data_IF_432154346156
#
_entry.id   IF_432154346156
#
_cell.length_a   1.000
_cell.length_b   1.000
_cell.length_c   1.000
_cell.angle_alpha   90.00
_cell.angle_beta   90.00
_cell.angle_gamma   90.00
#
_symmetry.space_group_name_H-M   'P 1'
#
loop_
_entity.id
_entity.type
_entity.pdbx_description
1 polymer ?
#
# COMPACT_ATOMS: atom_id res chain seq x y z
N UNK A 1 -54.87 46.57 46.95
CA UNK A 1 -53.49 45.50 47.16
C UNK A 1 -53.80 45.22 45.99
N UNK A 2 -52.42 44.81 45.47
CA UNK A 2 -52.15 45.08 43.71
C UNK A 2 -50.68 45.38 43.72
N UNK A 3 -49.33 44.40 44.66
CA UNK A 3 -48.28 44.53 44.12
C UNK A 3 -47.88 44.20 42.09
N UNK A 4 -47.07 45.09 41.54
CA UNK A 4 -46.52 44.08 41.18
C UNK A 4 -45.35 43.88 40.45
N UNK A 5 -45.55 42.44 40.57
CA UNK A 5 -44.35 41.66 40.30
C UNK A 5 -43.88 41.45 39.25
N UNK A 6 -42.64 42.62 39.02
CA UNK A 6 -41.75 42.16 37.67
C UNK A 6 -41.60 41.29 37.40
N UNK A 7 -41.87 40.59 36.70
CA UNK A 7 -40.73 39.05 36.35
C UNK A 7 -39.03 39.54 36.15
N UNK A 8 -38.74 38.75 36.83
CA UNK A 8 -36.89 38.67 36.62
C UNK A 8 -36.51 37.68 35.82
N UNK A 9 -37.29 36.27 36.20
CA UNK A 9 -36.74 34.81 35.43
C UNK A 9 -37.08 34.65 33.92
N UNK A 10 -37.11 35.72 33.53
CA UNK A 10 -37.55 35.16 31.91
C UNK A 10 -36.20 35.62 30.59
N UNK A 11 -35.58 36.71 31.34
CA UNK A 11 -34.60 36.68 30.75
C UNK A 11 -33.32 36.07 30.56
N UNK A 12 -33.16 35.11 32.33
CA UNK A 12 -31.93 34.35 32.35
C UNK A 12 -32.10 32.74 31.46
N UNK A 13 -33.41 32.35 31.44
CA UNK A 13 -33.48 31.01 30.54
C UNK A 13 -32.94 31.49 29.03
N UNK A 14 -33.32 32.18 28.33
CA UNK A 14 -33.05 32.72 27.17
C UNK A 14 -31.68 33.09 26.60
N UNK A 15 -30.73 33.29 27.59
CA UNK A 15 -30.11 33.31 27.97
C UNK A 15 -28.42 32.65 27.78
N UNK A 16 -29.33 31.59 28.60
CA UNK A 16 -28.89 29.86 29.11
C UNK A 16 -28.74 29.10 27.50
N UNK A 17 -29.91 29.22 27.34
CA UNK A 17 -30.26 28.82 25.53
C UNK A 17 -29.85 29.27 24.50
N UNK A 18 -29.61 30.59 24.46
CA UNK A 18 -28.44 31.23 23.21
C UNK A 18 -26.97 30.66 23.66
N UNK A 19 -26.35 30.59 24.59
CA UNK A 19 -25.33 30.09 24.57
C UNK A 19 -24.86 28.70 24.84
N UNK A 20 -26.22 27.82 25.07
CA UNK A 20 -25.84 26.07 24.75
C UNK A 20 -25.71 26.35 23.38
N UNK A 21 -26.76 26.59 22.81
CA UNK A 21 -27.06 26.56 20.90
C UNK A 21 -25.33 27.02 20.14
N UNK A 22 -24.86 28.12 20.96
CA UNK A 22 -23.15 28.61 20.77
C UNK A 22 -22.00 26.99 20.88
N UNK A 23 -22.75 26.54 22.02
CA UNK A 23 -21.44 25.41 22.17
C UNK A 23 -21.77 24.19 21.53
N UNK A 24 -23.13 24.21 21.36
CA UNK A 24 -23.59 22.58 20.13
C UNK A 24 -22.37 23.31 18.72
N UNK A 25 -22.93 24.22 18.39
CA UNK A 25 -22.36 24.55 17.25
C UNK A 25 -20.97 25.15 17.21
N UNK A 26 -20.03 24.72 18.16
CA UNK A 26 -18.58 25.08 18.07
C UNK A 26 -18.33 23.42 18.05
N UNK A 27 -18.97 22.42 18.97
CA UNK A 27 -18.73 21.11 18.97
C UNK A 27 -19.08 20.19 17.71
N UNK A 28 -20.03 20.70 17.14
CA UNK A 28 -20.05 20.00 15.56
C UNK A 28 -19.48 20.52 14.48
N UNK A 29 -18.58 21.87 14.32
CA UNK A 29 -17.70 22.45 13.44
C UNK A 29 -16.63 21.39 14.24
N UNK A 30 -16.11 21.87 15.18
CA UNK A 30 -14.91 21.06 15.67
C UNK A 30 -14.90 19.36 15.24
N UNK A 31 -16.52 18.58 14.98
CA UNK A 31 -16.29 17.20 14.87
C UNK A 31 -16.15 17.14 13.08
N UNK A 32 -16.72 18.32 12.88
CA UNK A 32 -16.88 17.69 11.19
C UNK A 32 -15.32 18.17 10.62
N UNK A 33 -14.50 18.98 11.45
CA UNK A 33 -13.19 19.29 10.77
C UNK A 33 -12.34 18.00 11.15
N UNK A 34 -12.60 17.60 12.42
CA UNK A 34 -11.94 16.53 12.88
C UNK A 34 -11.95 15.05 11.43
N UNK A 35 -13.19 15.28 11.64
CA UNK A 35 -13.71 13.95 9.90
C UNK A 35 -13.01 14.56 8.76
N UNK A 36 -12.73 15.72 8.21
CA UNK A 36 -12.07 16.30 7.17
C UNK A 36 -10.65 15.86 7.25
N UNK A 37 -10.06 16.46 8.78
CA UNK A 37 -8.63 16.15 8.90
C UNK A 37 -8.77 14.26 8.21
N UNK A 38 -9.27 13.59 9.06
CA UNK A 38 -8.99 12.23 9.05
C UNK A 38 -9.32 11.59 7.77
N UNK A 39 -10.18 11.76 6.72
CA UNK A 39 -10.22 11.77 5.73
C UNK A 39 -9.10 12.12 4.48
N UNK A 40 -8.63 13.51 4.96
CA UNK A 40 -7.01 14.07 4.63
C UNK A 40 -5.57 12.88 5.24
N UNK A 41 -5.86 12.72 6.24
CA UNK A 41 -4.70 11.49 6.93
C UNK A 41 -5.02 10.51 6.04
N UNK A 42 -6.48 9.84 6.04
CA UNK A 42 -6.65 8.61 4.93
C UNK A 42 -6.27 8.64 3.57
N UNK A 43 -6.29 9.82 3.24
CA UNK A 43 -5.71 10.28 1.73
C UNK A 43 -4.63 9.85 1.90
N UNK A 44 -3.35 10.75 2.77
CA UNK A 44 -1.96 11.23 2.70
C UNK A 44 -1.80 9.66 2.91
N UNK A 45 -1.84 8.99 3.90
CA UNK A 45 -1.27 7.27 4.02
C UNK A 45 -1.67 6.67 3.23
N UNK A 46 -2.56 6.57 2.01
CA UNK A 46 -3.08 5.88 1.06
C UNK A 46 -2.10 6.54 -0.89
N UNK A 47 -1.37 6.84 -0.26
CA UNK A 47 -0.84 7.93 -1.87
C UNK A 47 -1.86 8.34 -2.60
N UNK A 48 -3.03 8.83 -1.82
CA UNK A 48 -4.04 9.90 -2.79
C UNK A 48 -5.35 8.73 -3.27
N UNK A 49 -4.64 7.38 -3.11
CA UNK A 49 -6.03 6.46 -3.62
C UNK A 49 -7.01 5.73 -3.02
N UNK A 50 -7.99 6.81 -3.49
CA UNK A 50 -9.35 6.17 -2.65
C UNK A 50 -10.18 4.85 -3.25
N UNK A 51 -9.07 3.78 -3.38
CA UNK A 51 -9.25 2.53 -3.74
C UNK A 51 -9.56 1.51 -3.30
N UNK A 52 -10.64 1.16 -2.66
CA UNK A 52 -11.44 -0.01 -2.12
C UNK A 52 -11.14 -1.32 -2.35
N UNK A 53 -10.41 -1.74 -3.90
CA UNK A 53 -9.70 -2.17 -4.27
C UNK A 53 -8.61 -3.04 -3.42
N UNK A 54 -8.89 -4.38 -3.32
CA UNK A 54 -7.67 -5.29 -2.98
C UNK A 54 -6.53 -5.09 -3.17
N UNK A 55 -5.52 -5.18 -2.50
CA UNK A 55 -4.44 -4.55 -2.49
C UNK A 55 -4.28 -5.93 -3.65
N UNK A 56 -4.03 -6.58 -4.84
CA UNK A 56 -3.92 -7.48 -5.42
C UNK A 56 -2.02 -7.54 -6.29
N UNK A 57 -2.03 -8.30 -5.65
CA UNK A 57 -0.43 -9.10 -5.67
C UNK A 57 -0.66 -9.10 -6.98
N UNK A 58 0.62 -8.71 -8.07
CA UNK A 58 0.88 -9.14 -9.35
C UNK A 58 0.41 -10.45 -9.16
N UNK A 59 -0.39 -11.47 -10.53
CA UNK A 59 -0.68 -12.45 -10.08
C UNK A 59 0.61 -13.20 -11.44
N UNK A 60 1.46 -14.14 -10.51
CA UNK A 60 2.56 -14.73 -10.99
C UNK A 60 2.08 -15.93 -11.23
N UNK A 61 2.04 -16.69 -12.59
CA UNK A 61 2.18 -18.54 -13.04
C UNK A 61 3.00 -19.20 -12.44
N UNK A 62 3.19 -19.83 -11.40
CA UNK A 62 4.30 -21.20 -11.16
C UNK A 62 3.32 -21.85 -10.71
N UNK A 63 4.45 -23.38 -11.43
CA UNK A 63 4.21 -24.50 -11.84
C UNK A 63 5.42 -25.67 -11.65
N UNK A 64 5.74 -26.56 -11.53
CA UNK A 64 6.72 -27.40 -11.10
C UNK A 64 7.83 -27.21 -11.85
N UNK A 65 7.69 -26.76 -12.74
CA UNK A 65 9.10 -26.73 -13.92
C UNK A 65 9.61 -25.28 -13.53
N UNK A 66 9.03 -24.57 -12.96
CA UNK A 66 9.80 -23.26 -13.03
C UNK A 66 9.64 -22.34 -11.03
N UNK A 67 9.15 -23.63 -10.42
CA UNK A 67 9.39 -23.55 -8.70
C UNK A 67 10.39 -24.23 -8.25
N UNK A 68 11.23 -23.26 -7.52
CA UNK A 68 12.62 -23.36 -6.75
C UNK A 68 12.22 -24.83 -5.60
N UNK A 69 13.15 -26.35 -5.50
CA UNK A 69 12.93 -26.43 -4.42
C UNK A 69 14.19 -26.38 -3.94
N UNK A 70 14.30 -25.81 -2.82
CA UNK A 70 15.96 -25.50 -2.23
C UNK A 70 16.37 -26.29 -1.73
N UNK A 71 15.50 -27.77 -1.41
CA UNK A 71 16.14 -29.04 -0.80
C UNK A 71 16.88 -29.87 -2.16
N UNK A 72 15.84 -29.75 -3.03
CA UNK A 72 16.15 -31.18 -4.06
C UNK A 72 16.84 -30.77 -5.34
N UNK A 73 17.04 -29.07 -5.87
CA UNK A 73 17.42 -29.08 -6.71
C UNK A 73 18.65 -27.96 -6.86
N UNK A 74 19.39 -29.16 -7.98
CA UNK A 74 21.08 -28.50 -7.83
C UNK A 74 21.20 -27.12 -9.06
N UNK A 75 22.32 -26.79 -8.91
CA UNK A 75 22.10 -25.37 -9.39
C UNK A 75 21.87 -25.41 -11.26
N UNK A 76 22.27 -26.21 -11.10
CA UNK A 76 21.66 -26.17 -12.69
C UNK A 76 20.23 -26.57 -13.03
N UNK A 77 19.80 -27.14 -12.34
CA UNK A 77 18.22 -27.35 -12.12
C UNK A 77 17.65 -26.01 -11.68
N UNK A 78 18.27 -25.47 -10.86
CA UNK A 78 17.56 -23.86 -10.42
C UNK A 78 18.09 -23.04 -11.40
N UNK A 79 19.20 -22.75 -12.06
CA UNK A 79 19.41 -22.11 -13.38
C UNK A 79 18.32 -22.83 -14.60
N UNK A 80 17.91 -23.56 -14.72
CA UNK A 80 17.15 -23.58 -15.61
C UNK A 80 15.78 -23.26 -15.38
N UNK A 81 15.20 -23.67 -13.74
CA UNK A 81 14.14 -23.26 -13.28
C UNK A 81 14.00 -21.87 -13.37
N UNK A 82 14.64 -20.89 -12.58
CA UNK A 82 14.38 -19.49 -13.02
C UNK A 82 14.82 -19.27 -14.18
N UNK A 83 15.23 -19.37 -14.69
CA UNK A 83 14.91 -19.10 -16.62
C UNK A 83 13.07 -19.34 -17.07
N UNK A 84 13.38 -20.89 -16.65
CA UNK A 84 11.57 -20.88 -17.38
C UNK A 84 10.80 -19.94 -16.53
N UNK A 85 11.27 -19.65 -14.88
CA UNK A 85 10.28 -18.93 -14.22
C UNK A 85 10.12 -17.65 -14.81
N UNK A 86 11.15 -16.54 -14.98
CA UNK A 86 11.30 -15.04 -15.46
C UNK A 86 10.62 -15.40 -16.79
N UNK A 87 10.65 -16.20 -18.17
CA UNK A 87 9.97 -16.48 -19.65
C UNK A 87 8.61 -16.88 -19.13
N UNK A 88 7.79 -17.13 -18.36
CA UNK A 88 6.56 -17.82 -18.43
C UNK A 88 6.31 -16.31 -17.86
N UNK A 89 6.10 -15.53 -17.10
CA UNK A 89 6.03 -14.07 -16.15
C UNK A 89 6.48 -13.09 -16.95
N UNK A 90 7.49 -13.02 -17.98
CA UNK A 90 7.86 -11.95 -18.89
C UNK A 90 6.64 -10.96 -18.99
N UNK A 91 5.84 -11.38 -19.64
CA UNK A 91 4.47 -10.64 -20.24
C UNK A 91 3.52 -10.07 -19.18
N UNK A 92 3.62 -10.82 -17.84
CA UNK A 92 3.06 -9.98 -17.00
C UNK A 92 3.61 -8.83 -16.38
N UNK A 93 5.24 -8.69 -16.33
CA UNK A 93 5.93 -7.85 -16.19
C UNK A 93 6.01 -6.46 -17.05
N UNK A 94 6.23 -7.35 -18.57
CA UNK A 94 6.37 -5.99 -20.06
C UNK A 94 4.34 -5.11 -19.64
N UNK A 95 3.76 -5.59 -19.31
CA UNK A 95 2.53 -4.67 -19.17
C UNK A 95 2.48 -3.54 -17.72
N UNK A 96 3.81 -4.09 -17.09
CA UNK A 96 3.94 -2.63 -15.81
C UNK A 96 4.30 -1.56 -16.02
N UNK A 97 4.17 -0.51 -16.35
CA UNK A 97 4.26 0.95 -16.12
C UNK A 97 5.94 1.20 -16.16
N UNK A 98 6.71 1.75 -17.03
CA UNK A 98 8.34 2.06 -16.73
C UNK A 98 9.00 0.76 -17.19
N UNK A 99 8.42 -0.37 -17.24
CA UNK A 99 9.12 -1.59 -17.80
C UNK A 99 10.38 -1.98 -18.53
N UNK A 100 11.78 -2.23 -18.14
CA UNK A 100 12.20 -2.05 -19.05
C UNK A 100 12.86 -3.63 -19.25
N UNK A 101 13.09 -4.40 -18.30
CA UNK A 101 13.74 -5.90 -18.84
C UNK A 101 13.41 -6.66 -17.35
N UNK A 102 13.39 -7.64 -17.66
CA UNK A 102 13.57 -8.70 -16.03
C UNK A 102 14.49 -10.14 -16.93
N UNK A 103 15.36 -9.93 -16.04
CA UNK A 103 16.56 -11.43 -16.25
C UNK A 103 17.12 -12.71 -14.95
N UNK A 104 17.59 -13.61 -14.98
CA UNK A 104 18.13 -13.57 -13.83
C UNK A 104 19.59 -13.79 -13.78
N UNK A 105 20.38 -13.36 -12.72
CA UNK A 105 21.80 -13.51 -11.90
C UNK A 105 21.99 -13.99 -10.91
N UNK A 106 22.80 -14.75 -11.12
CA UNK A 106 23.41 -15.54 -9.53
C UNK A 106 24.44 -13.86 -8.71
N UNK A 107 24.24 -14.08 -7.56
CA UNK A 107 25.03 -12.98 -7.00
C UNK A 107 25.03 -13.61 -5.63
N UNK A 108 26.03 -13.15 -4.88
CA UNK A 108 26.61 -13.68 -3.38
C UNK A 108 25.60 -12.71 -2.70
N UNK A 109 25.17 -13.37 -1.91
CA UNK A 109 24.11 -13.10 -0.75
C UNK A 109 24.48 -13.64 0.57
N UNK A 110 24.44 -12.85 1.80
CA UNK A 110 24.46 -12.86 3.27
C UNK A 110 25.58 -13.25 3.87
N UNK A 111 26.04 -13.27 4.62
CA UNK A 111 27.29 -12.78 5.71
C UNK A 111 28.68 -14.30 5.18
N UNK A 112 28.34 -14.92 4.41
CA UNK A 112 29.09 -16.14 3.66
C UNK A 112 29.33 -15.80 2.36
N UNK A 113 28.48 -14.86 1.85
CA UNK A 113 28.87 -14.57 0.21
C UNK A 113 28.49 -15.70 -0.91
N UNK A 114 27.01 -16.14 -0.08
CA UNK A 114 27.44 -17.75 -1.04
C UNK A 114 26.15 -17.24 -2.60
N UNK A 115 26.69 -17.90 -3.17
CA UNK A 115 26.41 -17.59 -4.68
C UNK A 115 24.92 -17.91 -4.50
N UNK A 116 24.02 -17.16 -5.03
CA UNK A 116 22.54 -17.44 -5.13
C UNK A 116 21.46 -16.97 -6.25
N UNK A 117 20.42 -18.00 -6.94
CA UNK A 117 20.13 -17.07 -8.20
C UNK A 117 18.50 -16.58 -7.61
N UNK A 118 18.81 -15.21 -8.58
CA UNK A 118 17.78 -14.21 -8.13
C UNK A 118 17.47 -13.64 -9.56
N UNK A 119 16.33 -13.20 -9.46
CA UNK A 119 15.40 -12.19 -10.86
C UNK A 119 15.52 -10.53 -10.35
N UNK A 120 16.05 -10.08 -11.59
CA UNK A 120 16.52 -8.52 -11.44
C UNK A 120 15.11 -8.32 -12.38
N UNK A 121 14.76 -7.33 -12.08
CA UNK A 121 13.47 -6.69 -12.63
C UNK A 121 14.37 -4.93 -12.84
N UNK A 122 13.98 -4.42 -13.83
CA UNK A 122 14.42 -3.30 -14.25
C UNK A 122 13.41 -2.27 -14.58
N UNK A 123 13.09 -1.54 -14.19
CA UNK A 123 12.24 -0.01 -14.27
C UNK A 123 13.21 1.45 -15.25
N UNK A 124 12.81 1.94 -16.04
CA UNK A 124 13.15 3.29 -15.63
C UNK A 124 12.46 4.25 -15.17
N UNK A 125 11.86 4.33 -14.19
CA UNK A 125 11.62 5.05 -13.06
C UNK A 125 10.26 4.21 -12.12
N UNK A 126 9.99 4.92 -11.04
CA UNK A 126 9.83 4.21 -9.72
C UNK A 126 8.00 4.76 -10.11
N UNK A 127 7.60 3.53 -10.06
CA UNK A 127 6.07 3.82 -9.93
C UNK A 127 5.12 3.20 -8.65
N UNK A 128 3.82 3.86 -8.18
CA UNK A 128 3.73 2.96 -7.07
C UNK A 128 2.86 1.64 -7.33
N UNK A 129 2.44 1.06 -8.97
CA UNK A 129 2.35 -0.34 -9.21
C UNK A 129 3.39 -1.31 -9.05
N UNK A 130 4.88 -0.53 -9.04
CA UNK A 130 5.36 -1.10 -8.39
C UNK A 130 5.86 -2.24 -7.39
N UNK A 131 5.27 -1.79 -6.08
CA UNK A 131 4.81 -2.41 -5.03
C UNK A 131 4.19 -3.03 -4.61
N UNK A 132 2.89 -3.39 -6.46
CA UNK A 132 2.44 -4.71 -5.94
C UNK A 132 3.23 -6.17 -6.49
N UNK A 133 4.09 -6.12 -7.10
CA UNK A 133 5.16 -7.07 -7.35
C UNK A 133 5.15 -7.74 -5.96
N UNK A 134 5.23 -9.20 -5.71
CA UNK A 134 5.83 -9.64 -4.95
C UNK A 134 7.75 -10.14 -4.43
N UNK A 135 7.88 -10.42 -3.60
CA UNK A 135 9.37 -10.24 -3.44
C UNK A 135 10.01 -11.26 -3.74
N UNK A 136 9.23 -12.42 -4.23
CA UNK A 136 9.77 -13.49 -4.72
C UNK A 136 9.12 -13.96 -6.11
N UNK A 137 9.58 -14.59 -7.30
CA UNK A 137 9.30 -15.28 -8.41
C UNK A 137 9.48 -16.99 -7.88
N UNK A 138 7.99 -17.43 -7.86
CA UNK A 138 8.18 -19.23 -7.87
C UNK A 138 9.36 -19.63 -6.50
N UNK A 139 9.51 -18.44 -5.73
CA UNK A 139 11.07 -18.78 -4.68
C UNK A 139 11.80 -18.53 -5.37
N UNK A 140 11.70 -17.68 -6.34
CA UNK A 140 12.96 -16.84 -6.28
C UNK A 140 13.48 -15.64 -5.52
N UNK A 141 14.02 -15.17 -5.45
CA UNK A 141 14.30 -13.44 -4.59
C UNK A 141 14.39 -12.50 -5.77
N UNK A 142 13.56 -11.54 -5.58
CA UNK A 142 13.21 -10.67 -6.80
C UNK A 142 14.13 -9.32 -6.42
N UNK A 143 15.00 -8.83 -7.33
CA UNK A 143 15.40 -7.31 -7.00
C UNK A 143 14.82 -6.41 -7.90
N UNK A 144 14.35 -5.54 -7.21
CA UNK A 144 13.40 -3.84 -8.26
C UNK A 144 14.79 -3.34 -8.31
N UNK A 145 15.15 -2.97 -9.42
CA UNK A 145 16.30 -1.82 -9.34
C UNK A 145 15.81 -0.73 -10.87
N UNK A 146 15.93 0.45 -10.61
CA UNK A 146 15.25 2.05 -11.21
C UNK A 146 16.92 2.14 -11.72
N UNK A 147 16.95 2.48 -12.96
CA UNK A 147 17.91 2.79 -13.84
C UNK A 147 17.73 3.76 -14.98
#
# INVERSE_FOLDING_TARGET
MGLNFVSEDTNSYQLEEIKKKNLFTRWRIIILFSIFLSIIFVLVRNDYRLTFNKNEKLELICGPKNTLNSSNDDDEVRREKIIRAVQTNQKSFSTLPNFQKIYPIQEPRGYRGKNIWIVKIIFSEENPEHKKIPEQLCGFNIDILYK
#
